data_IF_142745011380
#
_entry.id   IF_142745011380
#
_cell.length_a   1.000
_cell.length_b   1.000
_cell.length_c   1.000
_cell.angle_alpha   90.00
_cell.angle_beta   90.00
_cell.angle_gamma   90.00
#
_symmetry.space_group_name_H-M   'P 1'
#
loop_
_entity.id
_entity.type
_entity.pdbx_description
1 polymer ?
#
# COMPACT_ATOMS: atom_id res chain seq x y z
N UNK A 1 10.87 6.69 29.01
CA UNK A 1 9.33 7.33 28.78
C UNK A 1 7.85 6.18 29.04
N UNK A 2 7.37 6.98 29.73
CA UNK A 2 5.64 6.43 29.63
C UNK A 2 5.39 7.03 28.25
N UNK A 3 4.60 5.78 27.62
CA UNK A 3 3.74 5.99 26.24
C UNK A 3 2.81 6.88 26.98
N UNK A 4 2.11 7.55 25.93
CA UNK A 4 0.95 8.22 26.30
C UNK A 4 -0.63 7.49 26.06
N UNK A 5 -1.93 7.77 26.74
CA UNK A 5 -2.73 7.16 26.60
C UNK A 5 -3.17 7.01 25.02
N UNK A 6 -2.79 8.42 23.98
CA UNK A 6 -3.00 8.40 22.89
C UNK A 6 -2.09 7.46 22.36
N UNK A 7 -1.21 6.91 22.56
CA UNK A 7 -0.26 6.40 21.63
C UNK A 7 -0.45 4.95 21.98
N UNK A 8 -0.86 4.32 23.43
CA UNK A 8 -1.26 2.95 23.50
C UNK A 8 -2.52 2.81 22.82
N UNK A 9 -3.87 3.86 22.88
CA UNK A 9 -5.00 3.64 21.88
C UNK A 9 -4.87 3.17 20.21
N UNK A 10 -3.54 3.92 19.92
CA UNK A 10 -3.37 4.18 18.17
C UNK A 10 -2.50 2.44 18.39
N UNK A 11 -1.79 1.95 19.24
CA UNK A 11 -1.57 0.83 18.92
C UNK A 11 -2.14 -0.52 19.06
N UNK A 12 -3.75 0.16 19.97
CA UNK A 12 -4.40 -1.65 20.07
C UNK A 12 -5.07 -1.32 18.74
N UNK A 13 -5.51 0.21 18.00
CA UNK A 13 -6.61 -0.20 16.70
C UNK A 13 -5.30 -0.58 15.69
N UNK A 14 -3.44 -0.30 15.60
CA UNK A 14 -3.18 -0.58 14.42
C UNK A 14 -3.02 -2.29 14.72
N UNK A 15 -3.15 -3.18 15.81
CA UNK A 15 -2.75 -4.35 15.96
C UNK A 15 -4.13 -5.47 15.58
N UNK A 16 -5.21 -4.21 15.94
CA UNK A 16 -6.52 -5.10 16.11
C UNK A 16 -6.85 -5.46 14.37
N UNK A 17 -7.39 -6.92 14.33
CA UNK A 17 -7.87 -7.50 12.89
C UNK A 17 -9.47 -6.52 12.17
N UNK A 18 -8.85 -7.22 11.01
CA UNK A 18 -9.86 -6.65 10.12
C UNK A 18 -10.66 -7.67 9.64
N UNK A 19 -11.77 -7.58 9.66
CA UNK A 19 -12.43 -8.71 9.06
C UNK A 19 -13.79 -8.13 7.84
N UNK A 20 -14.35 -9.28 7.33
CA UNK A 20 -15.08 -8.33 6.34
C UNK A 20 -16.16 -7.86 6.47
N UNK A 21 -16.97 -7.89 7.70
CA UNK A 21 -18.03 -6.99 8.38
C UNK A 21 -17.41 -5.69 8.75
N UNK A 22 -15.96 -5.28 9.02
CA UNK A 22 -15.16 -4.04 9.39
C UNK A 22 -15.69 -3.04 8.95
N UNK A 23 -16.43 -2.52 7.97
CA UNK A 23 -16.45 -1.64 6.84
C UNK A 23 -16.34 -0.36 7.51
N UNK A 24 -16.33 0.05 8.76
CA UNK A 24 -15.60 1.82 9.45
C UNK A 24 -14.04 1.67 9.78
N UNK A 25 -13.63 0.37 9.97
CA UNK A 25 -12.14 0.52 9.77
C UNK A 25 -11.93 0.21 8.55
N UNK A 26 -12.34 -0.29 7.52
CA UNK A 26 -12.22 -0.20 5.72
C UNK A 26 -11.85 1.28 5.64
N UNK A 27 -12.82 2.01 5.89
CA UNK A 27 -13.11 3.52 5.15
C UNK A 27 -11.68 3.88 6.07
N UNK A 28 -11.65 3.84 7.23
CA UNK A 28 -10.52 4.59 8.35
C UNK A 28 -9.20 4.64 7.21
N UNK A 29 -9.22 2.79 7.11
CA UNK A 29 -7.77 2.44 6.28
C UNK A 29 -7.76 3.71 5.19
N UNK A 30 -8.79 3.27 4.11
CA UNK A 30 -8.68 4.08 2.90
C UNK A 30 -8.40 5.41 3.19
N UNK A 31 -8.96 6.17 4.08
CA UNK A 31 -8.74 7.69 4.28
C UNK A 31 -6.83 7.93 4.58
N UNK A 32 -6.79 6.94 5.81
CA UNK A 32 -5.34 7.01 6.23
C UNK A 32 -4.37 6.92 5.13
N UNK A 33 -4.72 6.34 4.15
CA UNK A 33 -3.81 5.72 3.01
C UNK A 33 -3.62 6.85 1.93
N UNK A 34 -5.23 7.61 1.73
CA UNK A 34 -4.96 8.61 1.07
C UNK A 34 -4.63 10.12 1.46
N UNK A 35 -4.83 10.46 2.55
CA UNK A 35 -4.15 11.23 3.04
C UNK A 35 -2.85 11.21 3.15
N UNK A 36 -2.04 9.91 3.54
CA UNK A 36 -0.55 10.14 3.80
C UNK A 36 0.01 9.88 2.12
N UNK A 37 -1.02 9.13 1.33
CA UNK A 37 -0.01 9.46 -0.06
C UNK A 37 -0.06 10.72 -0.71
N UNK A 38 -1.54 11.54 -0.57
CA UNK A 38 -1.28 12.63 -0.88
C UNK A 38 -0.88 13.74 -0.48
N UNK A 39 -0.33 13.41 0.91
CA UNK A 39 1.17 14.33 1.50
C UNK A 39 2.43 14.33 0.81
N UNK A 40 2.06 13.00 0.29
CA UNK A 40 3.55 13.00 -0.77
C UNK A 40 3.34 13.34 -2.08
N UNK A 41 2.46 13.70 -2.54
CA UNK A 41 1.56 14.52 -3.67
C UNK A 41 1.04 13.48 -4.54
N UNK A 42 1.40 12.28 -4.27
CA UNK A 42 0.81 10.78 -4.99
C UNK A 42 -0.81 10.80 -4.61
N UNK A 43 -1.58 11.91 -5.30
CA UNK A 43 -3.06 11.86 -4.99
C UNK A 43 -4.08 11.07 -6.20
N UNK A 44 -4.49 9.84 -5.17
CA UNK A 44 -5.26 9.01 -5.68
C UNK A 44 -6.43 9.65 -5.08
N UNK A 45 -7.63 9.41 -6.45
CA UNK A 45 -9.41 9.79 -5.79
C UNK A 45 -9.64 8.12 -5.59
N UNK A 46 -9.90 8.32 -4.05
CA UNK A 46 -10.42 6.54 -3.68
C UNK A 46 -12.14 6.98 -4.44
N UNK A 47 -12.70 7.52 -4.44
CA UNK A 47 -13.98 7.54 -4.96
C UNK A 47 -14.32 6.77 -6.67
N UNK A 48 -13.11 6.99 -7.09
CA UNK A 48 -13.13 5.80 -8.50
C UNK A 48 -12.42 4.40 -7.90
N UNK A 49 -12.33 3.79 -6.99
CA UNK A 49 -11.83 2.63 -6.44
C UNK A 49 -13.20 1.87 -5.79
N UNK A 50 -13.23 0.89 -6.06
CA UNK A 50 -13.91 0.05 -5.30
C UNK A 50 -12.69 -1.01 -4.07
N UNK A 51 -13.43 -0.74 -2.80
CA UNK A 51 -12.44 -1.33 -1.93
C UNK A 51 -13.62 -2.96 -1.45
N UNK A 52 -13.27 -4.04 -1.17
CA UNK A 52 -13.77 -5.38 -0.87
C UNK A 52 -12.85 -5.99 0.11
N UNK A 53 -12.98 -6.40 1.26
CA UNK A 53 -12.64 -7.05 2.17
C UNK A 53 -12.99 -8.55 2.03
N UNK A 54 -12.39 -9.73 1.11
CA UNK A 54 -12.76 -10.77 0.69
C UNK A 54 -11.97 -12.00 2.13
N UNK A 55 -12.93 -13.08 1.88
CA UNK A 55 -12.09 -14.25 2.00
C UNK A 55 -10.70 -15.01 1.21
N UNK A 56 -10.20 -16.06 1.77
CA UNK A 56 -9.40 -16.92 1.35
C UNK A 56 -10.02 -17.64 -0.06
N UNK A 57 -11.09 -18.05 -0.09
CA UNK A 57 -11.56 -19.11 -0.76
C UNK A 57 -12.07 -17.88 -2.19
N UNK A 58 -12.65 -16.82 -2.09
CA UNK A 58 -13.09 -15.96 -2.89
C UNK A 58 -11.44 -15.21 -3.30
N UNK A 59 -10.47 -15.00 -3.15
CA UNK A 59 -9.16 -14.57 -3.54
C UNK A 59 -8.50 -15.65 -4.18
N UNK A 60 -9.14 -17.22 -4.09
CA UNK A 60 -8.44 -17.97 -4.73
C UNK A 60 -9.31 -17.95 -6.20
N UNK A 61 -10.73 -17.83 -6.27
CA UNK A 61 -11.49 -17.45 -7.27
C UNK A 61 -11.01 -16.17 -8.23
N UNK A 62 -9.99 -15.23 -7.77
CA UNK A 62 -9.86 -14.00 -8.05
C UNK A 62 -8.58 -14.12 -8.66
N UNK A 63 -7.71 -15.08 -8.41
CA UNK A 63 -6.48 -14.67 -8.37
C UNK A 63 -6.26 -16.42 -8.67
N UNK A 64 -6.04 -17.22 -9.24
CA UNK A 64 -5.84 -18.39 -9.17
C UNK A 64 -4.25 -18.66 -8.81
N UNK A 65 -3.27 -18.27 -9.54
CA UNK A 65 -2.14 -18.25 -10.04
C UNK A 65 -1.30 -17.54 -8.49
N UNK A 66 -1.56 -16.25 -7.68
CA UNK A 66 -1.30 -16.27 -6.52
C UNK A 66 -1.64 -17.30 -4.95
N UNK A 67 -0.25 -18.00 -4.65
CA UNK A 67 -0.86 -18.34 -4.02
C UNK A 67 -0.59 -17.29 -2.19
N UNK A 68 -0.15 -16.02 -2.03
CA UNK A 68 0.12 -15.23 -0.89
C UNK A 68 -0.10 -14.37 -1.20
N UNK A 69 -0.89 -13.24 -2.10
CA UNK A 69 -1.30 -12.13 -2.12
C UNK A 69 -2.46 -12.43 -1.11
N UNK A 70 -2.16 -10.62 -0.43
CA UNK A 70 -3.23 -10.15 0.42
C UNK A 70 -3.89 -8.55 0.23
N UNK A 71 -3.16 -8.56 -1.03
CA UNK A 71 -4.31 -7.18 -1.64
C UNK A 71 -4.13 -7.55 -3.43
N UNK A 72 -4.87 -6.49 -3.65
CA UNK A 72 -5.33 -7.24 -5.38
C UNK A 72 -5.94 -6.02 -5.86
N UNK A 73 -4.60 -5.76 -6.85
CA UNK A 73 -5.90 -4.57 -7.87
C UNK A 73 -6.42 -5.11 -9.26
N UNK A 74 -7.25 -4.60 -9.19
CA UNK A 74 -7.86 -5.01 -11.02
C UNK A 74 -8.44 -3.73 -11.58
N UNK A 75 -8.27 -3.43 -13.05
CA UNK A 75 -8.76 -2.41 -13.62
C UNK A 75 -10.22 -2.85 -14.15
N UNK A 76 -10.51 -3.37 -13.53
CA UNK A 76 -12.03 -4.07 -14.35
C UNK A 76 -12.80 -2.90 -13.13
N UNK A 77 -13.54 -2.06 -14.19
CA UNK A 77 -14.36 -1.26 -13.97
C UNK A 77 -16.05 -1.92 -12.95
N UNK A 78 -16.17 -1.84 -11.72
CA UNK A 78 -17.49 -2.64 -10.82
C UNK A 78 -18.20 -1.31 -10.61
N UNK A 79 -19.72 -1.13 -11.01
CA UNK A 79 -20.22 -0.01 -11.28
C UNK A 79 -19.75 1.42 -11.24
N UNK A 80 -19.36 1.41 -12.06
CA UNK A 80 -18.24 2.86 -13.15
C UNK A 80 -16.83 3.34 -12.45
N UNK A 81 -16.84 2.52 -11.54
CA UNK A 81 -15.77 2.82 -11.23
C UNK A 81 -14.44 2.26 -11.70
N UNK A 82 -13.14 2.58 -11.93
CA UNK A 82 -12.12 2.63 -12.87
C UNK A 82 -11.32 1.33 -12.52
N UNK A 83 -11.30 1.09 -10.66
CA UNK A 83 -10.41 0.00 -10.23
C UNK A 83 -11.10 -0.50 -9.01
N UNK A 84 -10.63 -1.60 -8.79
CA UNK A 84 -11.34 -2.99 -7.52
C UNK A 84 -10.00 -3.31 -6.76
N UNK A 85 -9.81 -3.02 -6.05
CA UNK A 85 -9.16 -3.70 -4.94
C UNK A 85 -9.79 -4.24 -3.71
N UNK A 86 -8.75 -5.84 -3.73
CA UNK A 86 -9.44 -6.65 -3.00
C UNK A 86 -8.41 -6.82 -2.11
N UNK A 87 -8.75 -7.11 -0.52
CA UNK A 87 -8.15 -6.68 0.87
C UNK A 87 -8.67 -8.52 1.89
N UNK A 88 -7.56 -9.21 1.59
CA UNK A 88 -7.77 -10.30 2.58
C UNK A 88 -7.99 -10.48 3.96
N UNK A 89 -9.03 -10.46 4.28
CA UNK A 89 -9.18 -10.60 5.26
C UNK A 89 -8.58 -11.29 6.58
N UNK A 90 -8.97 -11.13 8.09
CA UNK A 90 -8.29 -11.39 9.32
C UNK A 90 -6.40 -11.13 9.46
N UNK A 91 -6.53 -10.07 8.64
CA UNK A 91 -5.02 -8.79 8.51
C UNK A 91 -4.96 -8.00 9.67
N UNK A 92 -4.28 -7.28 10.70
CA UNK A 92 -4.39 -6.30 11.33
C UNK A 92 -4.59 -5.22 10.36
N UNK A 93 -5.18 -4.63 11.13
CA UNK A 93 -4.85 -2.95 10.38
C UNK A 93 -4.00 -1.93 9.79
N UNK A 94 -3.23 -2.06 10.64
CA UNK A 94 -1.85 -1.71 9.91
C UNK A 94 -1.33 -2.15 8.64
N UNK A 95 -0.91 -3.13 8.81
CA UNK A 95 -1.04 -4.47 7.84
C UNK A 95 -1.50 -4.18 6.61
N UNK A 96 -3.19 -4.22 6.87
CA UNK A 96 -4.20 -3.36 5.53
C UNK A 96 -3.42 -2.39 5.24
N UNK A 97 -3.48 -1.21 6.10
CA UNK A 97 -3.01 0.00 5.82
C UNK A 97 -1.97 0.10 4.75
N UNK A 98 -0.87 -0.78 4.66
CA UNK A 98 0.36 -0.87 4.25
C UNK A 98 0.06 -1.51 2.65
N UNK A 99 -0.98 -2.50 3.19
CA UNK A 99 -1.48 -2.96 1.34
C UNK A 99 -2.50 -1.96 0.70
N UNK A 100 -3.26 -1.41 1.28
CA UNK A 100 -4.13 0.02 0.66
C UNK A 100 -3.04 0.70 -0.43
N UNK A 101 -1.87 0.95 0.73
CA UNK A 101 -1.33 2.64 0.30
C UNK A 101 -0.42 1.42 -1.10
N UNK A 102 -0.14 0.41 -0.79
CA UNK A 102 0.57 -0.13 -1.71
C UNK A 102 -0.60 -0.75 -3.15
N UNK A 103 -1.25 -0.97 -2.85
CA UNK A 103 -2.70 -1.12 -4.60
C UNK A 103 -2.70 0.30 -4.81
N UNK A 104 -2.84 1.51 -3.84
CA UNK A 104 -3.44 2.64 -4.58
C UNK A 104 -2.39 2.81 -4.96
N UNK A 105 -0.41 2.83 -5.02
CA UNK A 105 0.14 3.01 -5.94
C UNK A 105 0.30 2.55 -7.04
N UNK A 106 -0.17 1.01 -7.66
CA UNK A 106 -0.38 0.79 -8.90
C UNK A 106 -1.89 1.69 -9.16
N UNK A 107 -2.93 2.00 -9.06
CA UNK A 107 -3.89 2.45 -9.66
C UNK A 107 -3.51 4.04 -9.63
N UNK A 108 -2.62 4.63 -9.11
CA UNK A 108 -1.94 5.78 -9.45
C UNK A 108 -0.81 5.66 -10.61
N UNK A 109 0.29 4.66 -11.07
CA UNK A 109 0.85 4.21 -12.23
C UNK A 109 0.06 3.98 -12.90
N UNK A 110 -1.53 3.38 -13.29
CA UNK A 110 -2.21 3.20 -14.18
C UNK A 110 -2.91 4.36 -14.87
N UNK A 111 -3.18 5.47 -13.82
CA UNK A 111 -4.05 6.81 -13.68
C UNK A 111 -3.09 8.11 -14.66
N UNK A 112 -1.72 7.27 -14.41
CA UNK A 112 -0.51 8.57 -14.89
C UNK A 112 -0.10 7.74 -15.92
N UNK A 113 -0.68 6.90 -16.50
CA UNK A 113 -0.24 6.31 -17.79
C UNK A 113 1.73 5.84 -17.31
N UNK A 114 1.93 5.30 -16.50
CA UNK A 114 3.35 5.15 -16.28
C UNK A 114 3.68 3.53 -17.05
N UNK A 115 4.72 3.64 -17.92
CA UNK A 115 4.94 2.37 -18.05
C UNK A 115 6.35 1.93 -17.35
N UNK A 116 6.22 0.79 -16.33
CA UNK A 116 7.51 0.33 -15.48
C UNK A 116 7.92 -0.49 -16.06
N UNK A 117 9.18 -1.19 -15.82
CA UNK A 117 9.27 -2.58 -15.30
C UNK A 117 8.82 -3.34 -14.03
N UNK A 118 8.34 -4.64 -13.99
CA UNK A 118 7.66 -4.65 -12.56
C UNK A 118 8.35 -4.80 -11.65
N UNK A 119 9.69 -5.15 -11.87
CA UNK A 119 10.44 -4.54 -10.63
C UNK A 119 10.44 -3.15 -10.20
N UNK A 120 10.15 -2.41 -10.76
CA UNK A 120 10.20 -0.98 -10.62
C UNK A 120 8.73 -0.46 -10.49
N UNK A 121 7.78 -0.79 -10.60
CA UNK A 121 6.31 -0.57 -10.41
C UNK A 121 5.90 -1.09 -9.46
N UNK A 122 6.57 -2.74 -8.75
CA UNK A 122 6.42 -2.97 -7.23
C UNK A 122 7.24 -2.39 -6.56
N UNK A 123 8.26 -2.21 -6.77
CA UNK A 123 9.25 -1.45 -5.82
C UNK A 123 8.65 -0.21 -5.42
N UNK A 124 8.06 0.91 -6.42
CA UNK A 124 7.52 1.75 -6.11
C UNK A 124 6.13 1.58 -5.46
N UNK A 125 5.75 0.61 -5.15
CA UNK A 125 4.37 0.19 -4.67
C UNK A 125 4.79 0.05 -3.42
N UNK A 126 5.90 -0.80 -2.69
CA UNK A 126 6.60 -1.12 -2.07
C UNK A 126 7.14 0.15 -0.93
N UNK A 127 7.44 0.49 -1.42
CA UNK A 127 8.05 2.14 -1.16
C UNK A 127 6.85 3.10 -0.37
N UNK A 128 5.75 3.21 -0.85
CA UNK A 128 4.21 3.45 -0.51
C UNK A 128 3.89 2.81 0.73
N UNK A 129 4.36 1.64 0.78
CA UNK A 129 3.84 0.73 1.75
C UNK A 129 4.92 1.06 2.94
N UNK A 130 6.24 0.99 2.96
CA UNK A 130 6.98 0.80 3.52
C UNK A 130 6.99 2.54 4.52
N UNK A 131 7.05 3.61 3.47
CA UNK A 131 6.31 4.86 4.46
C UNK A 131 5.26 5.21 5.18
N UNK A 132 4.72 4.34 4.54
CA UNK A 132 2.96 4.38 5.52
C UNK A 132 3.40 3.51 6.76
N UNK A 133 4.02 2.36 6.99
CA UNK A 133 4.04 1.90 7.97
C UNK A 133 5.11 2.82 8.98
N UNK A 134 6.10 3.68 8.16
CA UNK A 134 6.78 4.61 8.88
C UNK A 134 6.37 5.78 9.72
N UNK A 135 5.06 5.97 9.43
CA UNK A 135 4.84 7.15 9.51
C UNK A 135 3.73 6.58 10.71
N UNK A 136 3.62 5.53 11.20
CA UNK A 136 2.83 4.62 11.95
C UNK A 136 3.87 4.14 13.34
N UNK A 137 3.14 5.01 14.93
CA UNK A 137 3.98 4.28 16.22
C UNK A 137 3.27 2.67 16.64
N UNK A 138 4.08 1.70 15.78
CA UNK A 138 3.15 0.34 16.05
C UNK A 138 4.43 -0.46 15.76
N UNK A 139 4.76 -1.28 17.05
CA UNK A 139 5.13 -2.47 16.89
C UNK A 139 6.02 -3.32 15.43
N UNK A 140 4.37 -3.62 15.74
CA UNK A 140 4.17 -4.62 14.42
C UNK A 140 4.36 -3.83 13.33
N UNK A 141 3.96 -3.09 13.26
CA UNK A 141 4.39 -1.76 12.01
C UNK A 141 6.13 -1.61 11.47
N UNK A 142 6.62 -1.61 12.37
CA UNK A 142 8.27 -1.77 12.13
C UNK A 142 8.92 -2.97 12.03
N UNK A 143 8.47 -4.23 12.71
CA UNK A 143 8.69 -5.61 12.49
C UNK A 143 8.34 -5.56 10.92
N UNK A 144 7.17 -5.62 10.20
CA UNK A 144 6.61 -5.86 9.00
C UNK A 144 8.15 -4.60 7.78
N UNK A 145 8.14 -3.15 8.24
CA UNK A 145 9.18 -2.60 7.52
C UNK A 145 10.50 -3.53 7.71
N UNK A 146 11.27 -4.13 8.73
CA UNK A 146 12.59 -4.87 8.59
C UNK A 146 12.54 -5.82 7.63
N UNK A 147 11.21 -6.65 7.59
CA UNK A 147 10.84 -7.87 6.54
C UNK A 147 10.50 -7.16 5.42
N UNK A 148 10.35 -6.12 4.88
CA UNK A 148 10.13 -5.43 3.43
C UNK A 148 11.71 -5.55 3.40
N UNK A 149 12.58 -4.62 4.21
CA UNK A 149 13.70 -4.43 3.43
C UNK A 149 14.86 -5.23 3.54
N UNK A 150 14.62 -7.00 4.07
CA UNK A 150 15.02 -8.01 4.09
C UNK A 150 14.50 -9.30 3.48
N UNK A 151 13.74 -8.90 2.53
CA UNK A 151 12.69 -10.01 1.76
C UNK A 151 14.29 -9.95 0.22
N UNK A 152 14.13 -11.31 0.19
CA UNK A 152 14.96 -11.45 -0.52
C UNK A 152 14.35 -11.47 -2.22
N UNK A 153 13.30 -11.48 -2.24
CA UNK A 153 12.51 -11.57 -3.43
C UNK A 153 12.69 -10.47 -4.39
N UNK A 154 13.56 -10.68 -5.82
CA UNK A 154 13.75 -10.02 -6.86
C UNK A 154 12.82 -8.62 -7.16
N UNK A 155 11.72 -9.25 -7.30
CA UNK A 155 10.43 -7.71 -7.49
C UNK A 155 10.25 -6.81 -6.31
N UNK A 156 10.00 -7.75 -5.45
CA UNK A 156 9.29 -6.52 -3.98
C UNK A 156 10.65 -6.32 -3.45
N UNK A 157 11.46 -6.89 -2.93
CA UNK A 157 12.55 -6.98 -1.72
C UNK A 157 13.64 -5.85 -2.65
N UNK A 158 14.24 -6.52 -3.98
CA UNK A 158 15.01 -5.70 -4.63
C UNK A 158 14.68 -4.32 -5.49
N UNK A 159 13.45 -4.30 -5.74
CA UNK A 159 12.55 -3.59 -5.81
C UNK A 159 12.68 -2.42 -5.03
N UNK A 160 11.88 -2.50 -3.95
CA UNK A 160 12.23 -1.63 -3.04
C UNK A 160 13.33 -0.98 -2.05
N UNK A 161 14.54 -1.73 -2.67
CA UNK A 161 15.90 -1.40 -2.04
C UNK A 161 16.23 -0.20 -3.05
N UNK A 162 15.88 -1.14 -4.33
CA UNK A 162 16.05 0.32 -5.75
C UNK A 162 15.51 1.59 -5.42
N UNK A 163 13.81 1.93 -5.13
CA UNK A 163 13.28 3.01 -5.26
C UNK A 163 13.97 3.85 -3.85
N UNK A 164 13.97 2.74 -2.78
CA UNK A 164 14.32 3.73 -1.62
C UNK A 164 15.88 4.74 -1.90
N UNK A 165 16.56 3.95 -3.04
CA UNK A 165 17.75 4.50 -3.46
C UNK A 165 17.63 5.53 -4.78
N UNK A 166 16.61 5.67 -5.29
CA UNK A 166 15.96 6.68 -6.25
C UNK A 166 15.32 7.68 -5.52
N UNK A 167 15.08 7.39 -4.42
CA UNK A 167 14.61 8.65 -3.73
C UNK A 167 15.64 9.36 -2.95
N UNK A 168 16.99 8.75 -2.38
CA UNK A 168 17.83 9.01 -1.81
C UNK A 168 18.55 10.14 -2.48
N UNK A 169 18.59 9.71 -4.20
CA UNK A 169 19.23 10.09 -5.02
C UNK A 169 18.34 11.63 -5.44
N UNK A 170 17.07 11.39 -5.40
CA UNK A 170 16.39 12.75 -4.72
C UNK A 170 16.53 13.38 -4.10
N UNK A 171 17.58 12.99 -2.58
CA UNK A 171 17.79 14.06 -1.38
C UNK A 171 16.40 14.13 -0.61
N UNK A 172 15.55 12.90 -0.73
CA UNK A 172 14.27 12.51 -0.20
C UNK A 172 13.25 13.38 -0.16
N UNK A 173 13.53 14.16 -1.72
CA UNK A 173 12.14 14.62 -2.35
C UNK A 173 11.48 14.72 -2.92
N UNK A 174 9.92 14.20 -2.35
CA UNK A 174 8.79 13.34 -3.04
C UNK A 174 8.62 13.91 -4.28
N UNK A 175 8.53 15.73 -4.42
CA UNK A 175 8.53 16.20 -5.45
C UNK A 175 9.08 15.82 -6.72
N UNK A 176 10.59 15.54 -6.86
CA UNK A 176 11.49 15.49 -7.36
C UNK A 176 11.39 13.74 -8.51
N UNK A 177 11.38 13.23 -7.28
CA UNK A 177 11.61 11.76 -7.10
C UNK A 177 9.91 11.24 -8.17
N UNK A 178 8.92 11.71 -7.90
CA UNK A 178 7.66 11.74 -8.60
C UNK A 178 7.79 12.48 -10.20
N UNK A 179 8.60 13.25 -10.40
CA UNK A 179 9.05 13.50 -11.59
C UNK A 179 9.71 13.15 -12.33
N UNK A 180 10.54 12.35 -11.51
CA UNK A 180 11.75 11.54 -12.16
C UNK A 180 10.81 10.40 -12.50
N UNK A 181 9.86 9.53 -11.79
CA UNK A 181 8.78 8.63 -12.58
C UNK A 181 8.40 8.88 -13.35
N UNK A 182 7.79 10.19 -13.66
CA UNK A 182 6.98 10.34 -14.56
C UNK A 182 7.78 10.43 -16.56
N UNK A 183 9.12 11.46 -16.20
CA UNK A 183 10.39 11.07 -16.88
C UNK A 183 10.81 10.24 -17.69
N UNK A 184 10.83 8.83 -16.84
CA UNK A 184 11.35 7.62 -17.47
C UNK A 184 10.51 6.70 -17.39
N UNK A 185 8.93 7.11 -17.80
CA UNK A 185 8.00 6.18 -18.50
C UNK A 185 7.52 6.85 -19.45
N UNK A 186 8.05 7.90 -20.20
CA UNK A 186 8.20 8.11 -21.53
C UNK A 186 9.13 7.29 -22.51
#
# INVERSE_FOLDING_TARGET
MAKSLKDEEAEKLNDSLVNKSDTEKLVQIIHKAELLLGNLGFYVDSKNISFEIIDKEQLKVLNPSSQSVVGFTCPISLEGKHHTIWLLENHSYIFLLSVVAHEMGHTWCRDNKLKMHSMHEEGFCELLAYYVLSTQFSKLGNAWKINMLQNPDPIYGDGLRYMIQQLENCKGSWFKYRAMLKLKSK
#
